data_IF_889041112884
#
_entry.id   IF_889041112884
#
_cell.length_a   1.000
_cell.length_b   1.000
_cell.length_c   1.000
_cell.angle_alpha   90.00
_cell.angle_beta   90.00
_cell.angle_gamma   90.00
#
_symmetry.space_group_name_H-M   'P 1'
#
loop_
_entity.id
_entity.type
_entity.pdbx_description
1 polymer ?
#
# COMPACT_ATOMS: atom_id res chain seq x y z
N UNK A 1 -11.30 7.31 6.25
CA UNK A 1 -10.20 6.91 5.43
C UNK A 1 -10.79 6.42 4.40
N UNK A 2 -10.17 6.21 3.49
CA UNK A 2 -10.57 5.62 1.83
C UNK A 2 -10.43 4.27 1.96
N UNK A 3 -11.36 3.91 1.16
CA UNK A 3 -12.01 2.00 1.46
C UNK A 3 -11.14 1.37 0.33
N UNK A 4 -10.90 0.18 0.55
CA UNK A 4 -10.01 -0.71 0.07
C UNK A 4 -10.20 -0.34 -1.97
N UNK A 5 -11.12 -0.39 -2.36
CA UNK A 5 -11.48 0.13 -3.57
C UNK A 5 -11.33 1.35 -3.95
N UNK A 6 -10.99 2.39 -3.13
CA UNK A 6 -10.82 3.86 -3.89
C UNK A 6 -8.85 3.77 -3.46
N UNK A 7 -8.40 2.79 -2.60
CA UNK A 7 -7.33 2.79 -2.69
C UNK A 7 -6.75 2.20 -3.79
N UNK A 8 -7.68 0.73 -4.22
CA UNK A 8 -7.01 -0.17 -5.58
C UNK A 8 -6.85 1.18 -6.86
N UNK A 9 -7.84 2.18 -6.47
CA UNK A 9 -8.16 2.65 -8.04
C UNK A 9 -7.29 3.98 -8.07
N UNK A 10 -6.72 4.13 -7.04
CA UNK A 10 -5.65 5.48 -6.93
C UNK A 10 -4.83 4.24 -7.66
N UNK A 11 -4.25 3.23 -7.22
CA UNK A 11 -3.14 2.33 -7.77
C UNK A 11 -2.87 2.09 -8.86
N UNK A 12 -4.17 1.81 -9.53
CA UNK A 12 -4.30 1.64 -11.11
C UNK A 12 -4.12 2.89 -11.83
N UNK A 13 -4.38 4.03 -11.36
CA UNK A 13 -4.25 5.10 -11.80
C UNK A 13 -3.03 5.66 -12.32
N UNK A 14 -2.06 5.27 -11.63
CA UNK A 14 -0.50 5.39 -11.61
C UNK A 14 0.05 4.83 -12.63
N UNK A 15 -0.52 3.85 -12.66
CA UNK A 15 -0.38 2.90 -14.16
C UNK A 15 1.39 2.46 -13.98
N UNK A 16 1.73 2.49 -13.02
CA UNK A 16 3.13 2.20 -13.10
C UNK A 16 3.42 0.60 -12.07
N UNK A 17 4.95 0.12 -12.31
CA UNK A 17 4.72 -1.31 -11.78
C UNK A 17 5.61 -0.98 -10.37
N UNK A 18 6.22 0.43 -10.22
CA UNK A 18 7.17 0.88 -8.73
C UNK A 18 6.58 2.42 -8.76
N UNK A 19 6.53 2.82 -7.58
CA UNK A 19 5.79 3.72 -7.26
C UNK A 19 6.94 4.64 -5.83
N UNK A 20 6.38 6.26 -5.48
CA UNK A 20 7.56 6.81 -4.82
C UNK A 20 6.90 6.63 -3.42
N UNK A 21 7.53 6.72 -2.02
CA UNK A 21 6.75 7.20 -1.08
C UNK A 21 5.62 8.07 -1.63
N UNK A 22 5.50 9.26 -1.99
CA UNK A 22 4.72 10.56 -2.19
C UNK A 22 3.13 9.70 -2.85
N UNK A 23 3.67 9.14 -3.66
CA UNK A 23 2.67 8.15 -4.44
C UNK A 23 1.68 7.72 -3.76
N UNK A 24 2.70 6.87 -2.95
CA UNK A 24 2.01 5.54 -1.75
C UNK A 24 1.31 5.91 -0.69
N UNK A 25 1.79 7.35 -0.13
CA UNK A 25 1.42 7.82 0.39
C UNK A 25 -0.43 8.72 0.08
N UNK A 26 -0.03 8.99 -1.35
CA UNK A 26 -1.77 9.50 -1.68
C UNK A 26 -2.84 8.38 -2.24
N UNK A 27 -2.55 7.04 -2.18
CA UNK A 27 -2.79 5.54 -2.29
C UNK A 27 -3.88 5.68 -0.62
N UNK A 28 -2.75 5.59 -0.45
CA UNK A 28 -3.24 5.42 1.21
C UNK A 28 -4.08 6.08 1.59
N UNK A 29 -3.93 7.35 1.63
CA UNK A 29 -4.54 9.42 2.05
C UNK A 29 -3.64 9.28 2.98
N UNK A 30 -2.66 9.08 3.34
CA UNK A 30 -2.02 9.54 4.86
C UNK A 30 -0.92 10.73 4.04
N UNK A 31 -0.65 11.87 5.19
CA UNK A 31 0.04 12.82 5.05
C UNK A 31 1.55 12.98 5.36
N UNK A 32 1.40 11.61 6.09
CA UNK A 32 3.33 11.65 6.42
C UNK A 32 3.62 10.21 5.82
N UNK A 33 5.13 9.96 5.66
CA UNK A 33 5.60 9.09 4.77
C UNK A 33 5.81 7.71 6.02
N UNK A 34 5.91 7.90 7.54
CA UNK A 34 6.42 7.61 8.58
C UNK A 34 5.20 6.05 8.59
N UNK A 35 3.89 6.00 8.14
CA UNK A 35 2.98 4.81 7.76
C UNK A 35 3.52 4.09 6.72
N UNK A 36 4.21 4.87 5.89
CA UNK A 36 4.54 3.77 4.25
C UNK A 36 5.62 2.95 4.84
N UNK A 37 6.61 4.04 5.53
CA UNK A 37 8.05 3.33 5.94
C UNK A 37 7.84 2.21 7.05
N UNK A 38 6.95 1.97 7.23
CA UNK A 38 6.77 1.38 8.95
C UNK A 38 6.12 0.22 8.08
N UNK A 39 5.98 -0.02 6.84
CA UNK A 39 5.03 -1.23 6.26
C UNK A 39 6.10 -2.27 5.34
N UNK A 40 7.10 -0.79 4.85
CA UNK A 40 8.35 -1.38 4.29
C UNK A 40 9.00 -2.28 5.48
N UNK A 41 9.63 -1.11 6.31
CA UNK A 41 9.95 -2.07 7.56
C UNK A 41 9.80 -3.17 8.09
N UNK A 42 8.37 -3.50 8.04
CA UNK A 42 7.51 -4.51 8.60
C UNK A 42 7.62 -5.68 7.41
N UNK A 43 7.85 -5.74 5.89
CA UNK A 43 8.06 -6.01 4.90
C UNK A 43 6.89 -6.61 4.86
N UNK A 44 5.49 -6.01 4.91
CA UNK A 44 4.01 -5.89 4.57
C UNK A 44 4.34 -5.99 2.77
N UNK A 45 4.55 -4.33 2.58
CA UNK A 45 5.10 -3.98 1.08
C UNK A 45 6.53 -4.51 0.68
N UNK A 46 6.59 -4.43 -0.56
CA UNK A 46 8.30 -4.41 -0.97
C UNK A 46 8.89 -3.17 -1.50
N UNK A 47 10.04 -3.05 -1.52
CA UNK A 47 10.60 -1.47 -1.79
C UNK A 47 11.70 -1.62 -2.03
N UNK A 48 12.60 -1.02 -2.64
CA UNK A 48 13.81 -1.30 -2.85
C UNK A 48 14.59 0.52 -2.89
N UNK A 49 15.84 0.43 -2.96
CA UNK A 49 16.07 1.76 -2.37
C UNK A 49 17.28 2.46 -3.39
N UNK A 50 16.76 3.15 -4.10
CA UNK A 50 17.69 3.12 -5.86
C UNK A 50 17.90 4.14 -5.14
N UNK A 51 19.50 5.26 -5.39
CA UNK A 51 19.94 6.46 -4.92
C UNK A 51 19.13 7.43 -4.17
N UNK A 52 19.47 6.81 -3.22
CA UNK A 52 18.27 7.39 -1.72
C UNK A 52 17.12 7.64 -1.59
N UNK A 53 16.10 7.19 -2.99
CA UNK A 53 14.80 7.09 -3.28
C UNK A 53 14.36 5.59 -3.05
N UNK A 54 13.22 5.57 -2.22
CA UNK A 54 12.51 4.31 -2.01
C UNK A 54 11.22 4.36 -3.51
N UNK A 55 12.09 2.78 -4.03
CA UNK A 55 10.64 2.39 -4.89
C UNK A 55 9.72 1.45 -4.56
N UNK A 56 8.58 1.42 -4.67
CA UNK A 56 7.59 0.60 -3.75
C UNK A 56 6.96 -0.19 -4.91
N UNK A 57 6.73 -1.15 -4.77
CA UNK A 57 6.29 -2.68 -5.82
C UNK A 57 4.89 -1.92 -5.71
N UNK A 58 4.27 -1.78 -6.29
CA UNK A 58 3.06 -1.83 -6.86
C UNK A 58 1.97 -2.90 -6.24
N UNK A 59 2.34 -3.94 -7.03
CA UNK A 59 2.02 -5.48 -7.03
C UNK A 59 1.97 -5.69 -5.34
N UNK A 60 2.99 -5.28 -4.63
CA UNK A 60 3.30 -5.60 -3.64
C UNK A 60 2.35 -4.88 -2.45
N UNK A 61 1.65 -3.74 -2.81
CA UNK A 61 0.56 -3.03 -2.19
C UNK A 61 -0.68 -3.29 -2.97
N UNK A 62 -1.20 -3.74 -4.10
CA UNK A 62 -2.31 -4.30 -3.97
C UNK A 62 -2.31 -6.00 -3.28
N UNK A 63 -1.53 -6.80 -2.74
CA UNK A 63 -1.44 -7.94 -1.66
C UNK A 63 -1.73 -7.51 -1.00
N UNK A 64 -1.02 -6.72 -0.42
CA UNK A 64 -1.41 -6.21 0.72
C UNK A 64 -2.59 -5.70 1.02
N UNK A 65 -3.75 -4.87 0.60
CA UNK A 65 -4.70 -4.35 0.46
C UNK A 65 -5.37 -5.74 0.28
N UNK A 66 -5.34 -6.64 -0.66
CA UNK A 66 -5.94 -7.83 -0.48
C UNK A 66 -6.03 -8.72 0.83
N UNK A 67 -4.95 -9.13 1.16
CA UNK A 67 -4.72 -9.29 2.68
C UNK A 67 -5.66 -8.90 3.73
N UNK A 68 -5.10 -7.48 4.07
CA UNK A 68 -6.44 -6.67 4.62
C UNK A 68 -7.60 -6.87 4.78
N UNK A 69 -7.88 -7.19 3.13
CA UNK A 69 -9.61 -6.98 3.27
C UNK A 69 -10.23 -8.58 3.79
N UNK A 70 -9.73 -9.65 3.44
CA UNK A 70 -9.53 -11.07 3.68
C UNK A 70 -9.75 -10.80 5.31
N UNK A 71 -8.87 -10.01 5.77
CA UNK A 71 -8.35 -10.69 7.24
C UNK A 71 -9.81 -9.83 7.67
N UNK A 72 -9.86 -8.75 7.74
CA UNK A 72 -11.64 -8.10 8.13
C UNK A 72 -12.61 -9.18 8.09
N UNK A 73 -12.69 -9.57 6.43
CA UNK A 73 -13.95 -10.48 5.96
C UNK A 73 -13.72 -11.85 6.89
N UNK A 74 -12.47 -12.47 7.01
CA UNK A 74 -12.95 -13.64 8.18
C UNK A 74 -13.26 -13.32 9.45
N UNK A 75 -13.32 -11.87 10.24
CA UNK A 75 -13.22 -11.70 11.45
C UNK A 75 -14.63 -11.44 11.75
N UNK A 76 -15.32 -10.90 10.34
CA UNK A 76 -16.69 -10.61 10.93
C UNK A 76 -17.53 -12.24 10.59
N UNK A 77 -17.08 -13.33 9.84
CA UNK A 77 -17.50 -14.04 9.91
C UNK A 77 -17.72 -15.28 11.44
N UNK A 78 -17.02 -14.79 12.21
CA UNK A 78 -16.87 -15.54 13.32
C UNK A 78 -17.58 -14.73 14.51
N UNK A 79 -18.45 -14.37 14.40
CA UNK A 79 -19.54 -13.69 15.57
C UNK A 79 -21.25 -14.01 14.63
#
# INVERSE_FOLDING_TARGET
MPTIARKRARLRELGQSDITIKQAMGVFGVTSPNPIVSLIERGEISADKATGQWCIDAGSIDNYLTKINNQYSREFLKK
#
